data_IF_533063273977
#
_entry.id   IF_533063273977
#
_cell.length_a   1.000
_cell.length_b   1.000
_cell.length_c   1.000
_cell.angle_alpha   90.00
_cell.angle_beta   90.00
_cell.angle_gamma   90.00
#
_symmetry.space_group_name_H-M   'P 1'
#
loop_
_entity.id
_entity.type
_entity.pdbx_description
1 polymer ?
#
# COMPACT_ATOMS: atom_id res chain seq x y z
N UNK A 1 34.44 -41.32 -45.99
CA UNK A 1 34.17 -41.76 -44.86
C UNK A 1 34.54 -40.55 -43.73
N UNK A 2 33.58 -40.69 -42.45
CA UNK A 2 34.39 -39.86 -41.17
C UNK A 2 33.06 -38.61 -41.59
N UNK A 3 32.33 -38.51 -40.87
CA UNK A 3 31.04 -37.59 -40.12
C UNK A 3 31.48 -37.74 -39.26
N UNK A 4 31.43 -36.57 -38.01
CA UNK A 4 31.76 -36.10 -37.13
C UNK A 4 31.00 -35.12 -36.38
N UNK A 5 29.70 -35.08 -36.46
CA UNK A 5 28.83 -33.93 -35.99
C UNK A 5 28.52 -34.14 -34.57
N UNK A 6 29.27 -33.47 -33.60
CA UNK A 6 29.15 -33.16 -32.12
C UNK A 6 27.45 -32.81 -31.91
N UNK A 7 26.51 -33.82 -31.41
CA UNK A 7 25.03 -33.19 -30.35
C UNK A 7 25.89 -32.89 -29.53
N UNK A 8 26.05 -31.27 -29.32
CA UNK A 8 25.53 -30.87 -27.97
C UNK A 8 24.15 -30.68 -27.43
N UNK A 9 24.34 -31.12 -26.17
CA UNK A 9 23.31 -31.31 -25.12
C UNK A 9 23.02 -30.31 -24.66
N UNK A 10 22.04 -29.18 -24.66
CA UNK A 10 21.44 -28.30 -23.96
C UNK A 10 21.61 -28.34 -22.75
N UNK A 11 21.82 -27.40 -21.83
CA UNK A 11 22.01 -27.42 -20.31
C UNK A 11 20.57 -27.18 -19.55
N UNK A 12 20.08 -28.11 -19.48
CA UNK A 12 18.92 -28.06 -18.82
C UNK A 12 18.65 -27.16 -17.63
N UNK A 13 18.41 -26.15 -17.81
CA UNK A 13 17.58 -25.06 -16.73
C UNK A 13 17.29 -26.10 -15.43
N UNK A 14 17.35 -25.84 -14.31
CA UNK A 14 16.96 -26.38 -13.26
C UNK A 14 15.80 -25.49 -12.74
N UNK A 15 14.93 -25.77 -12.94
CA UNK A 15 13.58 -25.16 -12.78
C UNK A 15 13.57 -24.39 -11.94
N UNK A 16 13.37 -23.16 -11.92
CA UNK A 16 13.08 -21.87 -11.04
C UNK A 16 12.22 -22.45 -9.44
N UNK A 17 12.88 -22.75 -8.66
CA UNK A 17 12.12 -23.21 -7.16
C UNK A 17 11.06 -21.87 -7.05
N UNK A 18 9.65 -22.13 -7.33
CA UNK A 18 8.78 -21.29 -6.61
C UNK A 18 9.00 -20.99 -5.17
N UNK A 19 9.89 -19.96 -4.38
CA UNK A 19 9.46 -19.60 -3.10
C UNK A 19 8.30 -20.12 -2.88
N UNK A 20 7.80 -21.27 -2.05
CA UNK A 20 7.13 -21.27 -1.22
C UNK A 20 6.81 -20.27 -0.18
N UNK A 21 6.43 -19.27 -0.32
CA UNK A 21 5.90 -17.96 0.27
C UNK A 21 4.42 -18.79 1.09
N UNK A 22 4.83 -19.88 1.61
CA UNK A 22 3.69 -20.24 2.87
C UNK A 22 4.12 -19.23 4.20
N UNK A 23 2.79 -17.57 3.73
CA UNK A 23 2.88 -16.62 4.47
C UNK A 23 2.33 -16.87 5.95
N UNK A 24 2.81 -16.79 6.77
CA UNK A 24 1.88 -16.99 7.90
C UNK A 24 0.68 -16.25 8.39
N UNK A 25 -0.16 -16.63 7.90
CA UNK A 25 -1.38 -15.73 8.56
C UNK A 25 -1.50 -15.13 10.06
N UNK A 26 -2.02 -14.35 10.31
CA UNK A 26 -1.95 -13.71 11.48
C UNK A 26 -2.91 -14.26 11.90
N UNK A 27 -2.99 -15.19 13.63
CA UNK A 27 -3.98 -15.31 13.99
C UNK A 27 -4.95 -14.53 15.02
N UNK A 28 -4.72 -12.91 15.02
CA UNK A 28 -5.41 -12.14 15.75
C UNK A 28 -5.51 -11.29 15.26
N UNK A 29 -6.36 -10.39 16.11
CA UNK A 29 -6.04 -8.79 15.13
C UNK A 29 -5.09 -8.14 14.87
N UNK A 30 -4.81 -7.58 13.87
CA UNK A 30 -3.14 -6.81 13.57
C UNK A 30 -3.12 -6.00 14.64
N UNK A 31 -1.76 -5.38 14.50
CA UNK A 31 -1.90 -4.38 15.04
C UNK A 31 -1.61 -3.01 14.44
N UNK A 32 -2.37 -1.93 14.94
CA UNK A 32 -2.17 -0.55 14.32
C UNK A 32 -0.54 -0.08 14.31
N UNK A 33 -0.39 0.52 12.95
CA UNK A 33 1.18 1.25 12.96
C UNK A 33 2.14 -0.14 12.28
N UNK A 34 1.12 -1.24 12.49
CA UNK A 34 2.70 -2.19 11.83
C UNK A 34 2.30 -2.43 10.31
N UNK A 35 3.64 -2.85 9.76
CA UNK A 35 3.44 -3.50 8.75
C UNK A 35 3.29 -4.98 8.37
N UNK A 36 2.17 -5.38 7.51
CA UNK A 36 1.90 -6.81 7.02
C UNK A 36 1.87 -6.92 5.73
N UNK A 37 1.86 -8.03 4.90
CA UNK A 37 1.51 -8.20 3.64
C UNK A 37 0.64 -9.04 2.89
N UNK A 38 0.16 -8.59 2.27
CA UNK A 38 -1.00 -8.98 1.16
C UNK A 38 -0.71 -10.44 0.50
N UNK A 39 -1.07 -11.33 0.46
CA UNK A 39 -0.86 -12.34 0.07
C UNK A 39 -1.25 -12.20 -1.78
N UNK A 40 -0.38 -13.48 -2.79
CA UNK A 40 -1.17 -13.43 -3.50
C UNK A 40 -2.66 -13.17 -4.28
N UNK A 41 -3.02 -13.26 -4.88
CA UNK A 41 -4.61 -12.83 -5.63
C UNK A 41 -5.29 -14.28 -5.25
N UNK A 42 -4.55 -15.39 -5.29
CA UNK A 42 -5.42 -16.84 -5.06
C UNK A 42 -5.67 -17.16 -3.91
N UNK A 43 -4.60 -16.42 -2.78
CA UNK A 43 -5.07 -16.81 -1.70
C UNK A 43 -6.23 -15.94 -1.07
N UNK A 44 -6.08 -15.05 -1.23
CA UNK A 44 -7.86 -14.04 -1.04
C UNK A 44 -8.51 -14.45 -1.53
N UNK A 45 -10.04 -15.05 -0.97
CA UNK A 45 -11.19 -15.44 -1.70
C UNK A 45 -11.63 -14.09 -2.44
N UNK A 46 -12.71 -14.61 -3.63
CA UNK A 46 -12.85 -14.00 -4.17
C UNK A 46 -13.77 -12.87 -3.84
N UNK A 47 -14.27 -12.90 -2.72
CA UNK A 47 -15.85 -11.99 -2.49
C UNK A 47 -15.35 -11.12 -1.24
N UNK A 48 -13.61 -11.01 -1.09
CA UNK A 48 -12.88 -9.90 -0.18
C UNK A 48 -13.28 -9.00 -0.79
N UNK A 49 -13.61 -7.98 0.40
CA UNK A 49 -13.71 -6.39 0.45
C UNK A 49 -12.68 -6.17 -0.80
N UNK A 50 -11.42 -6.19 -0.79
CA UNK A 50 -9.72 -6.00 -1.49
C UNK A 50 -9.84 -6.21 -3.09
N UNK A 51 -11.16 -7.30 -3.23
CA UNK A 51 -11.12 -7.69 -4.94
C UNK A 51 -12.30 -6.49 -5.37
N UNK A 52 -12.99 -6.10 -4.36
CA UNK A 52 -14.18 -5.31 -5.20
C UNK A 52 -13.62 -3.86 -4.75
N UNK A 53 -12.43 -3.52 -4.28
CA UNK A 53 -11.82 -2.36 -4.33
C UNK A 53 -10.74 -1.95 -5.63
N UNK A 54 -9.95 -3.06 -5.31
CA UNK A 54 -9.11 -3.13 -6.73
C UNK A 54 -8.75 -4.44 -7.60
N UNK A 55 -9.19 -4.38 -8.55
CA UNK A 55 -9.20 -5.53 -9.23
C UNK A 55 -7.60 -5.87 -10.02
N UNK A 56 -6.84 -4.92 -9.91
CA UNK A 56 -5.40 -4.94 -10.63
C UNK A 56 -4.48 -6.04 -9.89
N UNK A 57 -4.58 -7.49 -10.86
CA UNK A 57 -3.74 -8.25 -9.94
C UNK A 57 -2.73 -8.04 -9.42
N UNK A 58 -1.78 -6.92 -9.82
CA UNK A 58 -0.17 -6.45 -9.69
C UNK A 58 -0.17 -5.55 -7.89
N UNK A 59 -1.60 -5.12 -7.62
CA UNK A 59 -1.90 -5.05 -6.55
C UNK A 59 -1.95 -5.95 -4.93
N UNK A 60 -1.71 -7.20 -5.68
CA UNK A 60 -1.26 -8.30 -4.74
C UNK A 60 0.35 -8.44 -4.24
N UNK A 61 0.41 -9.10 -3.28
CA UNK A 61 2.06 -9.75 -2.99
C UNK A 61 3.01 -8.30 -2.32
N UNK A 62 1.77 -7.35 -1.68
CA UNK A 62 2.27 -5.92 -1.39
C UNK A 62 2.95 -5.78 0.11
N UNK A 63 3.62 -5.23 0.48
CA UNK A 63 3.34 -4.48 2.09
C UNK A 63 2.56 -3.59 2.22
N UNK A 64 1.64 -3.48 3.32
CA UNK A 64 0.82 -2.60 3.63
C UNK A 64 0.76 -2.17 5.20
N UNK A 65 0.52 -1.26 5.34
CA UNK A 65 0.58 -0.48 6.72
C UNK A 65 -0.79 -0.51 7.31
N UNK A 66 -0.62 -0.81 8.73
CA UNK A 66 -1.99 -1.06 8.61
C UNK A 66 -2.45 0.14 9.88
N UNK A 67 -3.87 1.01 9.21
CA UNK A 67 -4.11 2.44 10.47
C UNK A 67 -5.09 2.26 11.12
N UNK A 68 -5.93 1.42 11.02
CA UNK A 68 -7.24 1.11 11.88
C UNK A 68 -7.41 -0.57 11.87
N UNK A 69 -7.86 -1.10 12.50
CA UNK A 69 -8.10 -2.41 12.93
C UNK A 69 -9.90 -2.45 13.56
N UNK A 70 -10.74 -2.75 13.37
CA UNK A 70 -12.11 -3.07 13.88
C UNK A 70 -11.94 -4.58 14.24
N UNK A 71 -12.11 -4.90 15.21
CA UNK A 71 -12.71 -5.89 16.10
C UNK A 71 -14.10 -6.70 15.39
N UNK A 72 -14.81 -5.55 15.41
CA UNK A 72 -16.03 -6.23 15.27
C UNK A 72 -16.73 -6.79 14.24
N UNK A 73 -15.91 -5.95 12.87
CA UNK A 73 -16.14 -6.45 11.03
C UNK A 73 -15.01 -7.43 11.04
N UNK A 74 -13.78 -7.16 11.73
CA UNK A 74 -12.80 -8.57 11.30
C UNK A 74 -12.20 -7.58 10.34
N UNK A 75 -12.20 -6.38 10.11
CA UNK A 75 -11.61 -5.35 8.93
C UNK A 75 -10.12 -4.66 9.43
N UNK A 76 -9.37 -4.84 8.69
CA UNK A 76 -8.57 -3.75 8.67
C UNK A 76 -8.24 -3.06 7.54
N UNK A 77 -8.03 -1.39 8.01
CA UNK A 77 -7.41 -0.58 6.54
C UNK A 77 -6.22 -0.34 6.89
N UNK A 78 -5.69 -0.05 5.78
CA UNK A 78 -4.03 0.02 5.65
C UNK A 78 -4.19 1.11 4.02
N UNK A 79 -2.79 1.17 4.25
CA UNK A 79 -2.46 2.33 2.57
C UNK A 79 -1.34 0.90 2.46
N UNK A 80 -1.14 1.21 1.36
CA UNK A 80 -0.29 0.74 0.22
C UNK A 80 1.45 1.00 0.72
N UNK A 81 2.46 0.18 0.33
CA UNK A 81 3.70 0.00 0.68
C UNK A 81 4.42 -0.12 -0.96
N UNK A 82 5.06 1.09 -1.56
CA UNK A 82 5.68 0.79 -2.68
C UNK A 82 7.12 1.19 -2.34
N UNK A 83 7.95 0.56 -3.21
CA UNK A 83 9.59 1.19 -3.60
C UNK A 83 9.39 2.45 -4.16
N UNK A 84 8.50 2.13 -5.21
CA UNK A 84 8.98 3.32 -6.40
C UNK A 84 7.50 4.15 -6.80
N UNK A 85 7.15 5.29 -6.25
CA UNK A 85 5.68 5.46 -5.92
C UNK A 85 5.69 5.89 -7.50
N UNK A 86 4.51 5.83 -8.47
CA UNK A 86 4.14 6.12 -9.42
C UNK A 86 4.28 8.20 -9.75
N UNK A 87 4.13 8.03 -10.62
CA UNK A 87 5.01 9.64 -11.51
C UNK A 87 4.05 10.75 -10.61
N UNK A 88 2.88 10.40 -10.67
CA UNK A 88 1.95 11.11 -10.32
C UNK A 88 1.64 11.68 -8.72
N UNK A 89 2.06 10.55 -8.40
CA UNK A 89 2.05 10.34 -6.67
C UNK A 89 3.01 11.12 -6.03
N UNK A 90 4.30 10.53 -6.84
CA UNK A 90 5.45 11.35 -6.31
C UNK A 90 5.57 13.20 -6.47
N UNK A 91 5.12 13.57 -7.91
CA UNK A 91 4.88 15.18 -8.63
C UNK A 91 3.90 15.75 -7.81
N UNK A 92 2.94 14.65 -6.61
CA UNK A 92 2.08 15.62 -6.11
C UNK A 92 2.53 15.68 -4.52
N UNK A 93 3.60 14.72 -3.98
CA UNK A 93 3.62 14.33 -2.82
C UNK A 93 2.46 13.67 -1.98
N UNK A 94 2.17 12.85 -2.73
CA UNK A 94 0.67 12.12 -1.69
C UNK A 94 1.27 10.78 -0.97
N UNK A 95 2.88 10.56 -0.59
CA UNK A 95 3.23 9.86 -0.05
C UNK A 95 3.72 10.16 1.65
N UNK A 96 4.07 9.59 2.14
CA UNK A 96 5.27 9.13 2.80
C UNK A 96 6.46 8.54 3.00
N UNK A 97 7.59 8.74 3.44
CA UNK A 97 8.69 8.25 3.26
C UNK A 97 8.96 7.25 4.67
N UNK A 98 9.13 6.02 4.58
CA UNK A 98 8.92 5.45 5.45
C UNK A 98 10.85 4.67 6.21
N UNK A 99 10.59 5.51 7.25
CA UNK A 99 12.28 5.93 7.84
C UNK A 99 12.93 4.79 7.56
N UNK A 100 14.68 4.65 7.52
CA UNK A 100 15.32 3.42 7.68
C UNK A 100 16.00 3.04 8.91
N UNK A 101 16.12 4.45 9.99
CA UNK A 101 16.01 4.34 11.29
C UNK A 101 15.66 4.74 12.13
N UNK A 102 15.91 4.48 13.45
CA UNK A 102 14.57 5.20 14.74
C UNK A 102 15.32 6.24 14.68
N UNK A 103 16.42 6.99 14.08
CA UNK A 103 17.11 8.31 14.28
C UNK A 103 16.69 9.59 13.09
N UNK A 104 15.92 8.72 11.67
CA UNK A 104 15.54 9.27 11.12
C UNK A 104 14.10 10.21 11.38
N UNK A 105 14.56 11.04 11.29
CA UNK A 105 13.42 12.07 11.84
C UNK A 105 13.49 13.45 10.63
N UNK A 106 11.82 13.46 10.05
CA UNK A 106 11.30 14.55 8.84
C UNK A 106 9.71 14.71 9.37
N UNK A 107 9.37 15.91 8.31
CA UNK A 107 7.90 16.34 8.38
C UNK A 107 7.37 15.51 7.02
N UNK A 108 8.32 14.66 6.20
CA UNK A 108 7.58 13.82 5.59
C UNK A 108 8.10 12.42 5.49
N UNK A 109 8.69 12.37 6.49
CA UNK A 109 9.26 10.38 7.23
C UNK A 109 8.74 10.22 8.10
N UNK A 110 8.24 8.77 8.13
CA UNK A 110 7.84 7.94 9.49
C UNK A 110 8.68 7.00 10.14
N UNK A 111 9.17 7.44 11.24
CA UNK A 111 9.96 7.02 12.32
C UNK A 111 9.78 5.58 12.61
N UNK A 112 10.80 5.01 12.65
CA UNK A 112 10.63 3.45 12.91
C UNK A 112 10.63 3.20 15.00
N UNK A 113 9.77 2.58 14.75
CA UNK A 113 9.89 2.12 16.48
C UNK A 113 11.03 1.66 17.13
N UNK A 114 11.82 1.91 18.42
CA UNK A 114 13.09 1.18 18.87
C UNK A 114 13.20 -0.55 19.21
N UNK A 115 11.94 -1.09 18.31
CA UNK A 115 12.38 -2.58 18.39
C UNK A 115 11.77 -2.98 17.08
N UNK A 116 12.09 -2.51 16.18
CA UNK A 116 11.71 -2.99 14.73
C UNK A 116 12.85 -2.94 14.06
N UNK A 117 11.90 -4.03 12.88
CA UNK A 117 13.63 -3.85 12.02
C UNK A 117 13.31 -3.25 11.00
N UNK A 118 14.80 -2.74 10.18
CA UNK A 118 14.28 -1.96 9.03
C UNK A 118 13.99 -2.68 7.60
N UNK A 119 13.18 -1.63 6.73
CA UNK A 119 12.79 -1.96 5.70
C UNK A 119 14.05 -2.64 4.32
N UNK A 120 13.98 -3.86 4.50
CA UNK A 120 14.84 -4.01 3.00
C UNK A 120 15.13 -3.53 2.10
N UNK A 121 14.28 -2.16 1.79
CA UNK A 121 14.46 -1.36 1.03
C UNK A 121 13.71 0.21 1.48
N UNK A 122 14.49 0.72 0.33
CA UNK A 122 13.51 2.34 0.60
C UNK A 122 12.09 2.10 0.28
N UNK A 123 11.47 2.27 1.18
CA UNK A 123 9.58 2.37 1.33
C UNK A 123 8.70 3.47 1.46
N UNK A 124 7.78 3.81 0.40
CA UNK A 124 6.76 4.66 0.61
C UNK A 124 5.50 4.43 0.34
N UNK A 125 5.10 5.00 1.63
CA UNK A 125 3.83 4.93 2.02
C UNK A 125 3.04 5.59 1.24
N UNK A 126 1.92 4.82 0.23
CA UNK A 126 1.41 5.56 -0.74
C UNK A 126 0.02 6.09 0.25
N UNK A 127 -0.26 7.41 -0.16
CA UNK A 127 -2.01 7.98 0.58
C UNK A 127 -2.73 8.33 -0.12
N UNK A 128 -2.88 8.12 -1.33
CA UNK A 128 -3.80 8.24 -2.78
C UNK A 128 -4.97 7.39 -1.92
N UNK A 129 -5.17 6.22 -1.59
CA UNK A 129 -6.14 5.58 -1.78
C UNK A 129 -6.16 4.22 -0.22
N UNK A 130 -6.69 5.07 0.39
CA UNK A 130 -6.97 3.57 1.64
C UNK A 130 -7.85 2.86 1.21
N UNK A 131 -7.38 1.57 1.61
CA UNK A 131 -7.95 -0.09 1.59
C UNK A 131 -8.61 -0.46 2.95
N UNK A 132 -9.06 -1.80 2.42
CA UNK A 132 -9.86 -2.20 3.19
C UNK A 132 -9.94 -3.56 3.10
N UNK A 133 -9.16 -4.91 4.29
CA UNK A 133 -9.12 -6.44 3.94
C UNK A 133 -9.59 -6.82 5.09
N UNK A 134 -10.21 -7.94 5.10
CA UNK A 134 -10.52 -8.79 6.39
C UNK A 134 -9.16 -9.39 6.60
N UNK A 135 -8.75 -9.17 8.30
CA UNK A 135 -7.62 -9.63 8.72
C UNK A 135 -6.98 -10.72 8.62
N UNK A 136 -7.94 -11.79 8.20
CA UNK A 136 -7.53 -12.98 8.14
C UNK A 136 -7.09 -13.20 6.98
N UNK A 137 -6.73 -13.05 6.14
CA UNK A 137 -6.13 -12.56 4.60
C UNK A 137 -4.53 -11.99 5.04
N UNK A 138 -4.50 -11.20 6.21
CA UNK A 138 -3.11 -10.76 5.97
C UNK A 138 -1.67 -11.91 6.60
N UNK A 139 -1.04 -11.54 6.24
CA UNK A 139 0.27 -12.56 6.49
C UNK A 139 1.24 -11.47 7.10
N UNK A 140 2.14 -12.70 8.04
CA UNK A 140 2.86 -11.94 8.61
C UNK A 140 4.36 -11.66 7.56
N UNK A 141 5.67 -10.36 7.38
CA UNK A 141 5.97 -10.22 6.26
C UNK A 141 7.03 -11.42 5.86
N UNK A 142 6.76 -11.75 4.77
CA UNK A 142 7.63 -13.50 4.17
C UNK A 142 8.64 -13.53 4.37
N UNK A 143 9.90 -12.39 4.35
CA UNK A 143 11.11 -12.25 5.47
C UNK A 143 11.05 -12.50 6.81
N UNK A 144 10.58 -12.54 7.28
CA UNK A 144 10.32 -12.41 8.99
C UNK A 144 10.38 -11.04 9.47
N UNK A 145 10.65 -10.51 9.15
CA UNK A 145 10.74 -8.82 9.17
C UNK A 145 9.74 -8.14 10.08
N UNK A 146 10.18 -7.59 11.11
CA UNK A 146 8.60 -7.06 12.08
C UNK A 146 9.00 -6.13 11.92
N UNK A 147 8.48 -4.32 10.79
CA UNK A 147 8.47 -3.19 11.09
C UNK A 147 7.03 -2.96 11.55
N UNK A 148 7.65 -1.96 12.58
CA UNK A 148 6.57 -0.96 13.19
C UNK A 148 7.16 0.01 13.35
N UNK A 149 5.65 1.16 12.71
CA UNK A 149 6.39 2.68 12.53
C UNK A 149 5.87 3.17 14.54
N UNK A 150 6.54 4.51 14.91
CA UNK A 150 6.62 5.20 16.00
C UNK A 150 4.84 5.17 16.57
N UNK A 151 4.37 5.06 17.32
CA UNK A 151 2.85 5.69 17.97
C UNK A 151 3.18 7.49 17.95
N UNK A 152 4.51 7.84 18.00
CA UNK A 152 4.31 9.50 18.46
C UNK A 152 3.66 10.16 16.42
N UNK A 153 4.98 8.89 15.59
CA UNK A 153 4.51 9.79 13.91
C UNK A 153 2.97 9.21 13.76
N UNK A 154 2.10 8.44 14.22
CA UNK A 154 0.76 8.69 13.75
C UNK A 154 0.33 10.03 14.09
N UNK A 155 0.61 10.85 14.48
CA UNK A 155 0.21 12.31 14.14
C UNK A 155 0.24 12.67 12.62
N UNK A 156 2.24 12.52 12.65
CA UNK A 156 2.46 12.87 11.43
C UNK A 156 1.57 12.40 9.80
N UNK A 157 1.27 11.38 10.05
CA UNK A 157 0.73 10.38 9.07
C UNK A 157 -0.76 11.04 9.02
N UNK A 158 -1.49 11.27 10.10
CA UNK A 158 -2.95 11.78 10.07
C UNK A 158 -3.14 13.42 9.90
N UNK A 159 -2.01 14.01 10.48
CA UNK A 159 -1.77 15.63 9.78
C UNK A 159 -1.92 16.08 7.96
N UNK A 160 -0.82 14.57 7.67
CA UNK A 160 -0.95 14.47 6.04
C UNK A 160 -1.95 14.08 5.10
N UNK A 161 -2.98 13.34 6.07
CA UNK A 161 -4.10 12.77 5.20
C UNK A 161 -4.79 13.92 5.23
N UNK A 162 -5.20 14.69 6.49
CA UNK A 162 -5.83 15.79 6.44
C UNK A 162 -5.51 17.26 6.12
N UNK A 163 -4.59 17.04 5.61
CA UNK A 163 -3.83 17.98 4.74
C UNK A 163 -4.14 17.92 3.29
N UNK A 164 -3.89 16.23 2.78
CA UNK A 164 -4.64 16.16 1.51
C UNK A 164 -6.12 16.34 1.24
N UNK A 165 -6.49 15.60 2.24
CA UNK A 165 -8.10 15.53 2.27
C UNK A 165 -8.82 17.29 1.71
N UNK A 166 -8.18 18.37 2.66
CA UNK A 166 -8.13 19.13 2.56
C UNK A 166 -7.91 20.51 1.14
N UNK A 167 -6.72 19.39 0.59
CA UNK A 167 -6.32 19.91 -1.18
C UNK A 167 -7.10 19.30 -1.57
N UNK A 168 -7.89 18.37 -1.40
CA UNK A 168 -9.00 17.88 -2.79
C UNK A 168 -10.00 18.22 -1.91
N UNK A 169 -10.97 18.39 -1.25
CA UNK A 169 -11.92 19.45 -0.47
C UNK A 169 -11.53 20.77 -1.62
N UNK A 170 -10.98 21.00 -1.48
CA UNK A 170 -10.52 22.42 -2.13
C UNK A 170 -10.79 22.81 -3.62
N UNK A 171 -10.64 21.49 -4.49
CA UNK A 171 -11.30 21.21 -5.92
C UNK A 171 -12.58 21.06 -6.12
N UNK A 172 -12.96 20.15 -5.20
CA UNK A 172 -14.49 19.73 -5.18
C UNK A 172 -15.46 21.02 -4.59
N UNK A 173 -14.90 22.06 -3.44
CA UNK A 173 -15.64 23.16 -3.20
C UNK A 173 -15.39 24.35 -4.11
N UNK A 174 -14.12 24.67 -5.09
CA UNK A 174 -14.01 25.77 -5.56
C UNK A 174 -15.15 25.96 -6.28
N UNK A 175 -15.63 27.73 -5.52
CA UNK A 175 -16.76 28.30 -5.91
C UNK A 175 -16.48 28.57 -7.85
N UNK A 176 -17.28 27.29 -8.30
CA UNK A 176 -17.68 28.19 -10.00
C UNK A 176 -17.46 29.97 -10.21
N UNK A 177 -16.65 30.09 -10.87
CA UNK A 177 -16.12 31.24 -11.42
C UNK A 177 -17.32 32.32 -11.85
N UNK A 178 -18.41 31.33 -11.75
CA UNK A 178 -19.80 32.13 -12.82
C UNK A 178 -20.37 32.31 -11.29
N UNK A 179 -20.60 33.83 -11.95
CA UNK A 179 -21.35 34.50 -10.78
C UNK A 179 -23.26 33.68 -11.11
N UNK A 180 -23.81 33.07 -10.74
CA UNK A 180 -24.78 32.65 -11.24
C UNK A 180 -26.35 34.03 -10.92
N UNK A 181 -25.86 34.76 -10.36
CA UNK A 181 -26.71 36.25 -9.93
C UNK A 181 -27.69 36.64 -11.21
N UNK A 182 -27.05 36.09 -12.73
CA UNK A 182 -27.75 36.16 -14.01
C UNK A 182 -28.20 35.39 -14.59
N UNK A 183 -28.45 34.43 -14.05
CA UNK A 183 -28.54 32.93 -14.53
C UNK A 183 -30.70 32.80 -13.65
N UNK A 184 -31.65 33.28 -14.81
CA UNK A 184 -33.05 32.90 -14.69
C UNK A 184 -32.71 31.33 -13.52
N UNK A 185 -34.24 31.44 -12.76
CA UNK A 185 -34.11 30.30 -11.81
C UNK A 185 -35.50 29.23 -12.98
N UNK A 186 -34.85 27.77 -13.49
CA UNK A 186 -35.37 27.45 -14.35
C UNK A 186 -33.91 26.78 -15.16
N UNK A 187 -32.96 27.71 -15.34
CA UNK A 187 -32.42 27.20 -16.12
C UNK A 187 -31.26 26.16 -16.24
N UNK A 188 -31.25 25.43 -17.18
CA UNK A 188 -30.30 23.55 -16.84
C UNK A 188 -28.73 24.31 -17.07
N UNK A 189 -28.01 24.54 -16.77
CA UNK A 189 -26.59 24.70 -17.30
C UNK A 189 -25.86 23.14 -17.43
N UNK A 190 -25.61 23.08 -18.53
CA UNK A 190 -24.65 22.03 -18.74
C UNK A 190 -23.03 22.62 -18.90
N UNK A 191 -22.55 21.63 -17.44
CA UNK A 191 -20.95 21.93 -17.48
C UNK A 191 -21.02 21.07 -18.40
#
# INVERSE_FOLDING_TARGET
>A
MHTSSILGALPTVPATSNPSCSGRRIRGPPKVLKVYFIPACNQVLKSSIIHFQKKEGGFFQHPALIVTSDRHSRTAEFYAITSYPPKAIHDLKMYLYLGDTVDDEGPGTLKLAAKSDRMPRDSYLNLDQRFAIEWEYLNKMPWGVDVNIDGEDRKKLDFKISQLEAQQNRYIYKSLLASFHVVAPGTIVML
#
